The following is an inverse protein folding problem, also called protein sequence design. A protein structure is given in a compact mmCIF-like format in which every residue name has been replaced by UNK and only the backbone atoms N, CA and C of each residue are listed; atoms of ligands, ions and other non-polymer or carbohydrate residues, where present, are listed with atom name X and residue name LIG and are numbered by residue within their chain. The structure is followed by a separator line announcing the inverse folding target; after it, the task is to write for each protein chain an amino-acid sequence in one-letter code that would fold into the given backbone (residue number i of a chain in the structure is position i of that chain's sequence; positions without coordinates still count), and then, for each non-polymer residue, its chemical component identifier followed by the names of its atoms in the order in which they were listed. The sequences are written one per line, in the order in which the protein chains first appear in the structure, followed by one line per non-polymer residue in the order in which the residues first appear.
data_IF_378617710273
#
_entry.id   IF_378617710273
#
_cell.length_a   1.000
_cell.length_b   1.000
_cell.length_c   1.000
_cell.angle_alpha   90.00
_cell.angle_beta   90.00
_cell.angle_gamma   90.00
#
_symmetry.space_group_name_H-M   'P 1'
#
loop_
_entity.id
_entity.type
_entity.pdbx_description
1 polymer ?
#
# COMPACT_ATOMS: atom_id res chain seq x y z
N UNK A 1 12.66 20.55 -2.76
CA UNK A 1 12.23 21.77 -3.01
C UNK A 1 12.63 22.70 -3.59
N UNK A 2 11.62 22.97 -4.89
CA UNK A 2 12.34 24.05 -5.89
C UNK A 2 12.58 24.87 -5.51
N UNK A 3 13.59 25.67 -5.96
CA UNK A 3 14.48 26.89 -5.72
C UNK A 3 13.22 28.40 -6.07
N UNK A 4 12.52 28.19 -7.37
CA UNK A 4 11.51 28.50 -7.28
C UNK A 4 10.61 28.88 -5.75
N UNK A 5 9.92 27.89 -5.21
CA UNK A 5 8.98 27.91 -4.12
C UNK A 5 9.79 28.91 -3.16
N UNK A 6 11.05 28.20 -3.02
CA UNK A 6 11.95 28.84 -1.97
C UNK A 6 12.02 30.72 -2.18
N UNK A 7 12.08 30.90 -3.22
CA UNK A 7 12.23 32.53 -3.68
C UNK A 7 11.03 33.19 -3.23
N UNK A 8 9.97 32.54 -3.63
CA UNK A 8 8.27 32.99 -3.50
C UNK A 8 8.14 33.15 -2.08
N UNK A 9 8.53 32.57 -1.09
CA UNK A 9 8.67 32.48 0.45
C UNK A 9 9.72 33.22 0.88
N UNK A 10 10.24 33.50 0.54
CA UNK A 10 11.65 34.92 0.80
C UNK A 10 11.10 36.34 0.66
N UNK A 11 10.79 35.86 -0.91
CA UNK A 11 9.81 37.55 -0.85
C UNK A 11 8.70 37.72 -0.30
N UNK A 12 7.33 36.42 0.32
CA UNK A 12 6.75 36.72 1.03
C UNK A 12 7.42 37.55 2.30
N UNK A 13 8.37 36.91 2.71
CA UNK A 13 8.99 37.14 4.63
C UNK A 13 9.65 38.67 4.03
N UNK A 14 10.34 38.84 2.95
CA UNK A 14 10.79 40.40 2.83
C UNK A 14 9.35 41.63 2.64
N UNK A 15 8.72 41.50 2.24
CA UNK A 15 7.37 42.39 2.01
C UNK A 15 6.63 42.16 3.54
N UNK A 16 6.54 40.88 4.09
CA UNK A 16 6.13 41.26 5.28
C UNK A 16 6.79 41.72 6.52
N UNK A 17 8.00 41.65 6.26
CA UNK A 17 8.91 42.55 7.22
C UNK A 17 8.82 44.14 7.00
N UNK A 18 9.01 44.60 5.91
CA UNK A 18 8.69 45.98 5.34
C UNK A 18 7.57 46.28 5.82
N UNK A 19 6.34 45.45 5.66
CA UNK A 19 4.77 46.56 6.47
C UNK A 19 4.92 46.65 7.71
N UNK A 20 5.69 46.03 8.65
CA UNK A 20 6.01 46.26 9.95
C UNK A 20 6.82 47.45 10.14
N UNK A 21 7.78 47.79 9.19
CA UNK A 21 8.59 48.52 9.11
C UNK A 21 8.23 50.30 9.23
N UNK A 22 6.91 50.16 8.43
CA UNK A 22 6.60 51.57 7.77
C UNK A 22 5.58 52.11 9.07
N UNK A 23 5.70 53.41 8.72
CA UNK A 23 4.39 54.56 9.75
C UNK A 23 3.53 54.37 9.01
N UNK A 24 3.23 54.34 7.51
CA UNK A 24 2.24 54.94 7.00
C UNK A 24 0.88 53.76 6.53
N UNK A 25 -0.51 53.96 7.43
CA UNK A 25 -1.27 52.83 7.21
C UNK A 25 -1.47 52.64 6.27
N UNK A 26 -1.40 53.85 5.23
CA UNK A 26 -1.86 53.19 3.55
C UNK A 26 -0.58 52.33 2.80
N UNK A 27 0.20 52.73 3.19
CA UNK A 27 1.57 51.53 2.73
C UNK A 27 1.65 50.58 3.31
N UNK A 28 1.49 50.47 4.82
CA UNK A 28 1.43 49.13 5.82
C UNK A 28 0.20 48.23 4.52
N UNK A 29 -1.02 48.68 4.70
CA UNK A 29 -2.29 47.88 3.98
C UNK A 29 -1.88 47.31 2.71
N UNK A 30 -0.85 48.22 2.05
CA UNK A 30 -0.34 47.88 0.47
C UNK A 30 0.45 47.00 0.68
N UNK A 31 2.10 46.86 1.35
CA UNK A 31 2.90 45.44 1.54
C UNK A 31 1.74 44.25 2.04
N UNK A 32 1.29 44.55 3.06
CA UNK A 32 0.18 43.54 3.45
C UNK A 32 -0.22 42.44 2.64
N UNK A 33 -1.41 43.32 1.72
CA UNK A 33 -1.61 42.76 0.33
C UNK A 33 -1.04 41.90 -0.46
N UNK A 34 0.41 42.93 -0.64
CA UNK A 34 1.24 41.89 -1.47
C UNK A 34 2.10 40.93 -1.01
N UNK A 35 2.10 40.80 0.31
CA UNK A 35 2.59 39.88 1.23
C UNK A 35 1.89 38.72 0.94
N UNK A 36 0.52 38.86 1.78
CA UNK A 36 -0.74 37.87 1.87
C UNK A 36 -0.72 36.75 0.05
N UNK A 37 -1.33 37.42 -0.78
CA UNK A 37 -0.95 37.19 -1.94
C UNK A 37 0.18 36.60 -2.65
N UNK A 38 1.21 36.62 -2.02
CA UNK A 38 2.49 35.98 -2.27
C UNK A 38 2.89 34.59 -1.57
N UNK A 39 2.20 34.56 -0.79
CA UNK A 39 2.06 33.43 0.43
C UNK A 39 1.15 32.26 -0.15
N UNK A 40 -0.15 32.65 -0.52
CA UNK A 40 -1.29 32.41 -1.40
C UNK A 40 -0.50 31.47 -2.70
N UNK A 41 0.28 32.21 -3.19
CA UNK A 41 0.86 31.77 -4.86
C UNK A 41 1.96 30.80 -4.34
N UNK A 42 2.67 31.20 -3.21
CA UNK A 42 3.81 30.16 -2.79
C UNK A 42 3.08 28.70 -2.52
N UNK A 43 1.68 28.53 -1.51
CA UNK A 43 1.22 27.26 -1.31
C UNK A 43 0.39 26.88 -2.38
N UNK A 44 0.02 27.27 -2.86
CA UNK A 44 -0.61 26.75 -4.67
C UNK A 44 0.53 26.25 -5.10
N UNK A 45 2.04 26.69 -5.64
CA UNK A 45 2.92 26.65 -6.76
C UNK A 45 3.46 25.05 -5.56
N UNK A 46 3.61 25.02 -4.20
CA UNK A 46 4.19 24.00 -3.38
C UNK A 46 3.42 22.89 -3.49
N UNK A 47 1.56 22.89 -3.46
CA UNK A 47 0.86 21.68 -3.51
C UNK A 47 0.98 21.26 -5.67
N UNK A 48 1.29 22.24 -6.34
CA UNK A 48 1.39 21.88 -7.70
C UNK A 48 3.13 21.07 -7.84
N UNK A 49 3.85 21.34 -7.19
CA UNK A 49 5.02 20.65 -7.57
C UNK A 49 4.89 19.06 -6.78
N UNK A 50 4.25 19.37 -5.78
CA UNK A 50 4.15 17.89 -5.23
C UNK A 50 3.34 16.81 -6.41
N UNK A 51 2.02 17.50 -6.79
CA UNK A 51 1.23 16.64 -7.69
C UNK A 51 2.04 16.13 -9.28
N UNK A 52 3.09 17.39 -9.55
CA UNK A 52 3.75 16.97 -10.80
C UNK A 52 5.17 15.96 -10.09
N UNK A 53 5.45 16.31 -9.18
CA UNK A 53 6.55 14.83 -8.79
C UNK A 53 5.56 12.99 -8.52
N UNK A 54 4.45 13.34 -7.92
CA UNK A 54 3.80 12.16 -8.03
C UNK A 54 3.14 12.08 -9.21
N UNK A 55 2.83 12.89 -10.15
CA UNK A 55 2.53 12.36 -11.40
C UNK A 55 3.70 11.79 -12.41
N UNK A 56 4.52 12.34 -12.29
CA UNK A 56 5.72 11.43 -13.02
C UNK A 56 6.07 10.64 -12.43
N UNK A 57 6.52 10.50 -11.19
CA UNK A 57 6.73 8.89 -10.25
C UNK A 57 5.77 7.96 -10.81
N UNK A 58 4.54 8.17 -11.13
CA UNK A 58 3.55 7.19 -11.37
C UNK A 58 3.86 7.10 -12.83
N UNK A 59 4.29 8.18 -13.67
CA UNK A 59 4.42 7.57 -14.88
C UNK A 59 5.33 6.69 -15.10
N UNK A 60 6.81 7.06 -14.51
CA UNK A 60 7.96 6.18 -14.93
C UNK A 60 8.01 5.29 -14.46
N UNK A 61 6.99 4.46 -13.34
CA UNK A 61 6.81 3.39 -12.94
C UNK A 61 5.18 2.63 -14.07
N UNK A 62 4.36 3.01 -14.31
CA UNK A 62 3.97 3.03 -15.53
C UNK A 62 4.35 2.39 -16.92
N UNK A 63 5.77 3.48 -17.50
CA UNK A 63 6.67 2.69 -18.06
C UNK A 63 7.90 1.49 -18.11
N UNK A 64 7.94 1.35 -16.41
CA UNK A 64 8.83 0.14 -16.21
C UNK A 64 8.20 -1.16 -15.67
N UNK A 65 6.61 -0.99 -16.13
CA UNK A 65 5.58 -1.52 -15.60
C UNK A 65 5.15 -2.58 -17.18
N UNK A 66 5.31 -1.83 -18.32
CA UNK A 66 5.00 -1.94 -19.59
C UNK A 66 5.94 -2.87 -20.24
N UNK A 67 6.91 -3.30 -19.42
CA UNK A 67 7.89 -4.49 -20.04
C UNK A 67 7.46 -5.20 -19.46
N UNK A 68 6.86 -5.62 -18.61
CA UNK A 68 5.88 -6.60 -17.57
C UNK A 68 4.59 -7.24 -18.10
N UNK A 69 4.90 -8.55 -19.43
CA UNK A 69 2.95 -8.75 -19.40
C UNK A 69 1.89 -9.01 -18.00
N UNK A 70 1.28 -7.72 -18.28
CA UNK A 70 -0.54 -8.17 -17.31
C UNK A 70 -1.28 -7.97 -17.36
N UNK A 71 -2.13 -8.44 -17.17
CA UNK A 71 -3.86 -7.80 -17.44
C UNK A 71 -4.23 -7.29 -16.12
N UNK A 72 -3.98 -7.91 -15.07
CA UNK A 72 -4.02 -7.14 -13.67
C UNK A 72 -3.47 -6.17 -12.81
N UNK A 73 -3.20 -5.11 -12.44
CA UNK A 73 -1.78 -4.61 -11.77
C UNK A 73 -2.33 -3.61 -10.07
N UNK A 74 -2.20 -4.22 -8.64
CA UNK A 74 -2.01 -3.49 -7.31
C UNK A 74 -1.04 -2.22 -7.10
N UNK A 75 -0.95 -0.99 -7.20
CA UNK A 75 0.37 -0.24 -6.55
C UNK A 75 -0.41 0.31 -5.65
N UNK A 76 0.89 0.01 -5.09
CA UNK A 76 0.59 1.18 -3.66
C UNK A 76 0.10 2.40 -3.76
N UNK A 77 0.23 2.90 -2.61
CA UNK A 77 0.36 4.79 -2.36
C UNK A 77 1.32 5.25 -2.63
N UNK A 78 2.27 4.86 -2.04
CA UNK A 78 3.94 4.75 -2.06
C UNK A 78 4.32 4.35 -2.71
N UNK A 79 4.01 3.87 -3.92
CA UNK A 79 5.07 3.43 -5.46
C UNK A 79 5.76 2.34 -4.87
N UNK A 80 5.80 2.40 -3.59
CA UNK A 80 6.71 0.97 -3.47
C UNK A 80 6.87 -0.34 -3.63
N UNK A 81 5.78 -0.67 -3.67
CA UNK A 81 4.95 -2.59 -3.84
C UNK A 81 4.25 -2.22 -5.17
N UNK A 82 4.19 -3.19 -6.18
CA UNK A 82 3.72 -3.59 -7.12
C UNK A 82 3.38 -4.88 -6.95
N UNK A 83 1.65 -5.77 -7.51
CA UNK A 83 1.70 -6.85 -7.77
C UNK A 83 0.63 -7.20 -8.68
N UNK A 84 1.30 -7.54 -9.67
CA UNK A 84 0.57 -8.06 -11.03
C UNK A 84 0.29 -9.50 -11.48
N UNK A 85 -0.68 -9.51 -12.13
CA UNK A 85 -1.27 -10.93 -12.56
C UNK A 85 -1.34 -10.85 -13.86
N UNK A 86 0.03 -12.48 -14.58
CA UNK A 86 -0.68 -12.49 -15.55
C UNK A 86 -1.23 -13.82 -16.06
N UNK A 87 -2.60 -13.23 -16.07
CA UNK A 87 -3.77 -14.52 -16.70
C UNK A 87 -2.97 -15.09 -17.76
N UNK A 88 -2.75 -14.95 -18.84
CA UNK A 88 -1.88 -15.83 -19.67
C UNK A 88 -0.80 -16.31 -19.60
N UNK A 89 0.14 -15.72 -18.99
CA UNK A 89 1.66 -16.11 -18.64
C UNK A 89 1.19 -17.27 -17.88
N UNK A 90 0.15 -17.16 -16.62
CA UNK A 90 0.11 -17.73 -15.33
C UNK A 90 1.13 -17.49 -14.34
N UNK A 91 1.60 -16.42 -14.37
CA UNK A 91 2.68 -15.48 -13.40
C UNK A 91 1.35 -14.56 -12.16
N UNK A 92 2.11 -14.94 -11.49
CA UNK A 92 2.71 -13.27 -10.40
C UNK A 92 3.26 -13.04 -10.12
N UNK A 93 3.63 -11.77 -10.19
CA UNK A 93 4.98 -11.29 -9.99
C UNK A 93 4.58 -10.23 -8.59
N UNK A 94 5.70 -10.03 -8.07
CA UNK A 94 5.57 -8.90 -6.51
C UNK A 94 6.62 -8.63 -6.87
N UNK A 95 7.07 -6.81 -6.51
CA UNK A 95 7.93 -6.19 -7.21
C UNK A 95 7.92 -5.19 -6.27
N UNK A 96 8.74 -5.18 -5.29
CA UNK A 96 9.24 -4.34 -4.00
C UNK A 96 10.91 -3.80 -4.11
N UNK A 97 10.89 -2.50 -3.69
CA UNK A 97 11.66 -1.41 -3.75
C UNK A 97 11.17 -0.36 -2.36
N UNK A 98 13.00 -0.30 -2.20
CA UNK A 98 13.20 0.01 -0.67
C UNK A 98 12.69 2.07 -1.00
N UNK A 99 13.21 2.47 -2.07
CA UNK A 99 13.40 3.97 -2.27
C UNK A 99 12.49 3.65 -3.54
N UNK A 100 11.97 5.30 -3.81
CA UNK A 100 11.69 5.59 -5.41
C UNK A 100 12.63 5.86 -6.27
N UNK A 101 13.84 5.85 -5.82
CA UNK A 101 15.36 6.17 -6.51
C UNK A 101 15.88 4.68 -6.84
N UNK A 102 15.63 3.75 -6.54
CA UNK A 102 15.95 2.13 -6.55
C UNK A 102 15.10 1.43 -7.68
N UNK A 103 15.73 0.18 -8.01
CA UNK A 103 15.39 -0.15 -8.87
C UNK A 103 14.74 -1.45 -8.02
N UNK A 104 13.24 -2.12 -8.76
CA UNK A 104 12.60 -3.33 -8.02
C UNK A 104 13.32 -4.29 -8.00
N UNK A 105 13.02 -4.77 -6.90
CA UNK A 105 13.65 -6.47 -6.92
C UNK A 105 12.12 -7.29 -7.10
N UNK A 106 12.09 -8.24 -8.09
CA UNK A 106 10.91 -8.56 -8.54
C UNK A 106 11.09 -10.19 -8.29
N UNK A 107 9.79 -10.79 -7.92
CA UNK A 107 10.04 -12.06 -7.57
C UNK A 107 8.38 -12.63 -8.55
N UNK A 108 9.09 -13.91 -9.70
CA UNK A 108 7.88 -14.00 -10.49
C UNK A 108 7.84 -15.26 -10.14
N UNK A 109 6.50 -15.84 -9.69
CA UNK A 109 5.96 -17.03 -9.34
C UNK A 109 5.16 -17.97 -10.16
N UNK A 110 4.72 -18.84 -10.57
CA UNK A 110 3.95 -19.53 -11.58
C UNK A 110 2.94 -19.61 -10.69
N UNK A 111 1.62 -19.46 -10.68
CA UNK A 111 0.13 -19.71 -10.35
C UNK A 111 0.52 -21.29 -9.53
N UNK A 112 0.87 -22.50 -10.45
CA UNK A 112 1.04 -23.50 -9.63
C UNK A 112 1.92 -23.97 -8.51
N UNK A 113 3.07 -22.63 -8.18
CA UNK A 113 3.58 -23.02 -6.80
C UNK A 113 2.63 -21.80 -5.87
N UNK A 114 1.95 -21.27 -6.45
CA UNK A 114 1.31 -20.10 -4.60
C UNK A 114 0.34 -21.45 -3.99
N UNK A 115 0.44 -21.78 -2.61
CA UNK A 115 0.20 -22.79 -1.90
C UNK A 115 -0.62 -22.49 -1.37
N UNK A 116 -0.48 -21.56 -0.34
CA UNK A 116 -1.83 -20.60 0.33
C UNK A 116 -1.55 -19.32 0.53
N UNK A 117 -2.28 -18.16 0.42
CA UNK A 117 -2.85 -16.78 0.81
C UNK A 117 -3.17 -16.49 2.50
N UNK A 118 -2.79 -15.85 3.10
CA UNK A 118 -4.00 -15.29 3.81
C UNK A 118 -3.57 -13.41 4.72
N UNK A 119 -5.16 -13.32 4.73
CA UNK A 119 -4.74 -11.89 5.37
C UNK A 119 -4.40 -11.46 6.79
N UNK A 120 -3.59 -10.79 6.63
CA UNK A 120 -2.61 -10.55 7.99
C UNK A 120 -2.96 -8.92 8.87
N UNK A 121 -3.26 -9.12 10.06
CA UNK A 121 -3.65 -7.64 10.30
C UNK A 121 -2.81 -7.72 11.74
N UNK A 122 -1.73 -6.87 11.90
CA UNK A 122 -0.78 -7.05 12.51
C UNK A 122 0.00 -7.88 12.90
N UNK A 123 -0.34 -8.79 13.79
CA UNK A 123 0.53 -10.16 13.75
C UNK A 123 -0.07 -11.00 13.32
N UNK A 124 -1.76 -11.26 13.43
CA UNK A 124 -2.35 -11.91 13.66
C UNK A 124 -3.46 -12.49 12.32
N UNK A 125 -3.52 -13.19 11.71
CA UNK A 125 -4.02 -14.31 10.57
C UNK A 125 -5.77 -13.73 10.29
N UNK A 126 -6.11 -12.89 9.62
CA UNK A 126 -7.85 -12.88 9.91
C UNK A 126 -8.87 -13.85 9.15
N UNK A 127 -7.93 -14.38 7.70
CA UNK A 127 -8.27 -15.34 6.68
C UNK A 127 -7.54 -16.03 5.91
N UNK A 128 -7.39 -16.90 5.56
CA UNK A 128 -6.62 -18.07 5.45
C UNK A 128 -6.91 -19.18 4.61
N UNK A 129 -6.30 -19.17 3.27
CA UNK A 129 -6.97 -20.10 2.10
C UNK A 129 -5.62 -21.02 2.04
N UNK A 130 -5.64 -22.11 2.34
CA UNK A 130 -4.41 -23.20 2.19
C UNK A 130 -4.62 -24.02 0.84
N UNK A 131 -4.43 -24.25 0.23
CA UNK A 131 -4.27 -25.69 -1.39
C UNK A 131 -4.50 -27.12 -0.89
N UNK A 132 -5.37 -27.61 -0.99
CA UNK A 132 -5.93 -28.80 -0.33
C UNK A 132 -4.64 -29.90 -0.99
N UNK A 133 -4.44 -30.64 0.58
CA UNK A 133 -3.88 -31.04 0.58
C UNK A 133 -2.07 -31.37 1.05
N UNK A 134 -2.18 -30.04 1.91
CA UNK A 134 -1.17 -29.83 2.39
C UNK A 134 -1.80 -29.64 3.31
N UNK A 135 -0.73 -30.11 4.46
CA UNK A 135 -1.25 -29.90 5.86
C UNK A 135 -0.92 -28.65 6.80
N UNK A 136 -2.57 -28.23 7.18
CA UNK A 136 -2.52 -26.49 7.53
C UNK A 136 -1.53 -26.02 8.17
N UNK A 137 -0.68 -25.10 7.48
CA UNK A 137 0.05 -23.85 8.30
C UNK A 137 0.83 -24.31 9.33
N UNK A 138 1.80 -25.16 8.74
CA UNK A 138 3.49 -25.66 9.56
C UNK A 138 4.07 -24.33 9.52
N UNK A 139 3.76 -23.31 8.41
CA UNK A 139 4.60 -21.94 8.61
C UNK A 139 3.99 -20.69 9.31
N UNK A 140 2.82 -20.67 9.70
CA UNK A 140 2.10 -19.70 10.27
C UNK A 140 1.82 -20.41 11.72
N UNK A 141 1.94 -20.19 12.52
CA UNK A 141 1.97 -20.45 13.76
C UNK A 141 0.31 -20.92 13.89
N UNK A 142 0.09 -22.00 14.88
CA UNK A 142 -0.92 -22.35 15.05
C UNK A 142 -2.06 -21.03 16.37
N UNK A 143 -0.68 -20.39 16.37
CA UNK A 143 -1.11 -19.76 17.95
C UNK A 143 -1.74 -18.17 17.75
N UNK A 144 -1.83 -18.01 15.72
CA UNK A 144 -1.80 -16.69 15.44
C UNK A 144 -3.39 -17.07 14.84
N UNK A 145 -4.20 -18.03 14.95
CA UNK A 145 -5.51 -18.60 14.20
C UNK A 145 -6.44 -17.83 15.49
N UNK A 146 -7.37 -16.93 15.33
CA UNK A 146 -8.38 -16.84 16.32
C UNK A 146 -9.56 -17.32 16.09
N UNK A 147 -9.81 -18.56 16.61
CA UNK A 147 -11.11 -19.28 16.63
C UNK A 147 -12.14 -18.33 17.06
N UNK A 148 -12.82 -17.64 16.43
CA UNK A 148 -14.12 -17.15 16.75
C UNK A 148 -15.00 -17.91 17.59
N UNK A 149 -14.84 -18.39 18.63
CA UNK A 149 -15.96 -19.04 19.63
C UNK A 149 -16.40 -17.66 20.25
N UNK A 150 -17.74 -17.24 19.83
CA UNK A 150 -18.46 -16.40 20.80
C UNK A 150 -18.63 -16.44 21.82
N UNK A 151 -18.01 -16.49 22.95
CA UNK A 151 -18.68 -16.34 24.30
C UNK A 151 -19.06 -14.89 24.48
N UNK A 152 -20.02 -14.79 24.76
CA UNK A 152 -21.18 -13.83 25.36
C UNK A 152 -20.96 -13.93 26.64
N UNK A 153 -20.26 -12.30 27.05
CA UNK A 153 -20.67 -11.82 28.65
C UNK A 153 -19.10 -11.52 29.38
N UNK A 154 -18.38 -10.30 29.03
CA UNK A 154 -18.15 -9.25 29.66
C UNK A 154 -18.05 -8.09 29.70
N UNK A 155 -19.56 -7.32 30.60
CA UNK A 155 -19.68 -6.04 29.59
C UNK A 155 -18.03 -4.79 30.25
N UNK A 156 -17.09 -5.04 30.05
CA UNK A 156 -15.90 -4.02 30.73
C UNK A 156 -16.19 -2.60 30.22
N UNK A 157 -16.23 -1.19 30.82
CA UNK A 157 -15.87 -0.28 30.48
C UNK A 157 -15.16 0.01 29.21
N UNK A 158 -15.52 -0.04 28.06
CA UNK A 158 -14.97 0.55 26.69
C UNK A 158 -14.73 2.08 26.98
N UNK A 159 -13.49 1.85 27.36
CA UNK A 159 -12.33 3.30 27.06
C UNK A 159 -12.48 3.32 25.94
N UNK A 160 -13.29 3.99 24.69
CA UNK A 160 -12.77 4.36 23.43
C UNK A 160 -10.86 4.49 23.09
N UNK A 161 -10.30 3.73 23.16
CA UNK A 161 -9.24 3.83 22.77
C UNK A 161 -9.41 3.97 21.16
N UNK A 162 -8.61 5.10 20.01
CA UNK A 162 -8.98 5.10 18.34
C UNK A 162 -8.02 3.69 18.34
N UNK A 163 -8.49 2.65 18.23
CA UNK A 163 -7.86 1.75 17.83
C UNK A 163 -6.69 2.05 16.45
N UNK A 164 -6.04 2.22 16.31
CA UNK A 164 -5.16 1.89 15.27
C UNK A 164 -4.54 1.10 14.56
N UNK A 165 -4.83 0.92 13.21
CA UNK A 165 -3.71 -0.35 12.61
C UNK A 165 -2.77 -0.05 12.00
N UNK A 166 -1.45 -0.51 12.51
CA UNK A 166 -0.04 -0.11 11.85
C UNK A 166 0.15 -1.35 10.46
N UNK A 167 -0.49 -2.66 10.84
CA UNK A 167 0.14 -3.40 9.51
C UNK A 167 -1.27 -3.95 8.96
N UNK A 168 -1.57 -4.35 7.41
CA UNK A 168 -2.38 -4.73 6.71
C UNK A 168 -1.90 -5.08 5.46
N UNK A 169 -1.65 -6.73 5.62
CA UNK A 169 -0.84 -7.52 4.19
C UNK A 169 -1.38 -8.33 3.76
N UNK A 170 -1.61 -8.60 2.89
CA UNK A 170 -1.78 -10.11 1.90
C UNK A 170 0.31 -11.04 1.89
N UNK A 171 -0.22 -12.15 2.79
CA UNK A 171 0.85 -13.02 2.94
C UNK A 171 0.33 -13.98 2.13
N UNK A 172 1.52 -14.45 1.34
CA UNK A 172 1.71 -15.58 0.59
C UNK A 172 2.67 -16.97 0.57
N UNK A 173 2.27 -17.77 0.70
CA UNK A 173 3.42 -19.13 1.01
C UNK A 173 3.39 -19.67 -0.45
N UNK A 174 4.53 -19.99 -1.36
CA UNK A 174 4.98 -20.61 -2.14
C UNK A 174 6.00 -21.34 -2.44
N UNK A 175 6.45 -22.25 -3.31
CA UNK A 175 7.02 -23.78 -3.45
C UNK A 175 8.05 -23.07 -4.06
N UNK A 176 8.64 -22.32 -2.93
CA UNK A 176 10.57 -21.84 -3.51
C UNK A 176 11.18 -21.68 -1.88
N UNK A 177 12.32 -22.65 -2.39
CA UNK A 177 12.93 -22.81 -1.37
C UNK A 177 13.74 -21.70 -0.52
N UNK A 178 13.83 -20.58 -1.48
CA UNK A 178 15.08 -19.65 -1.75
C UNK A 178 13.69 -18.25 -0.79
N UNK A 179 12.33 -17.89 -1.07
CA UNK A 179 11.61 -17.13 -0.84
C UNK A 179 10.23 -17.22 -0.75
N UNK A 180 10.04 -18.15 0.30
CA UNK A 180 9.07 -19.33 0.74
C UNK A 180 7.71 -18.05 1.01
N UNK A 181 7.75 -17.17 1.87
CA UNK A 181 6.58 -16.31 2.26
C UNK A 181 7.15 -14.82 1.92
N UNK A 182 6.12 -14.70 0.78
CA UNK A 182 6.01 -13.16 0.33
C UNK A 182 4.62 -12.48 1.19
N UNK A 183 4.99 -11.34 1.16
CA UNK A 183 4.26 -10.18 1.85
C UNK A 183 4.07 -8.87 0.81
N UNK A 184 2.91 -8.59 1.04
CA UNK A 184 2.10 -7.32 -0.08
C UNK A 184 1.49 -6.69 0.86
N UNK A 185 1.92 -5.49 1.77
CA UNK A 185 1.74 -4.59 2.01
C UNK A 185 0.44 -3.51 1.75
N UNK A 186 -0.75 -3.40 2.13
CA UNK A 186 -1.90 -2.32 1.98
C UNK A 186 -2.08 -1.50 2.59
N UNK A 187 -1.14 -1.35 3.90
CA UNK A 187 -0.79 0.20 4.73
C UNK A 187 0.98 0.40 4.93
N UNK A 188 1.17 1.33 4.45
CA UNK A 188 2.36 1.59 4.37
C UNK A 188 3.55 1.36 5.53
N UNK A 189 4.36 1.05 5.41
CA UNK A 189 5.20 1.12 6.35
C UNK A 189 5.71 2.54 7.48
N UNK A 190 5.40 2.09 8.57
CA UNK A 190 5.19 3.80 9.49
C UNK A 190 3.69 4.80 8.95
N UNK A 191 3.14 3.93 8.37
CA UNK A 191 1.49 4.52 8.30
C UNK A 191 0.70 3.77 9.83
N UNK A 192 0.16 4.48 10.35
CA UNK A 192 -1.01 4.01 11.13
C UNK A 192 -2.49 4.50 10.47
N UNK A 193 -3.47 3.35 10.32
CA UNK A 193 -4.96 3.69 9.92
C UNK A 193 -6.04 3.57 10.90
N UNK A 194 -6.98 4.71 11.27
CA UNK A 194 -7.80 4.49 12.46
C UNK A 194 -9.01 3.67 11.55
N UNK A 195 -8.83 2.27 12.61
CA UNK A 195 -9.97 1.16 11.64
C UNK A 195 -11.47 1.78 11.44
N UNK A 196 -12.24 2.78 12.09
CA UNK A 196 -14.02 3.36 11.43
C UNK A 196 -13.22 4.45 10.13
N UNK A 197 -12.10 4.42 9.69
CA UNK A 197 -11.40 5.17 8.85
C UNK A 197 -12.02 4.51 6.88
N UNK A 198 -12.04 5.53 6.66
CA UNK A 198 -12.49 5.85 5.10
C UNK A 198 -11.23 5.23 4.30
N UNK A 199 -10.13 5.51 4.72
CA UNK A 199 -8.51 5.07 4.26
C UNK A 199 -8.77 3.40 4.74
N UNK A 200 -9.23 3.02 5.86
CA UNK A 200 -8.91 1.85 6.33
C UNK A 200 -9.72 0.56 5.47
N UNK A 201 -10.75 1.10 5.47
CA UNK A 201 -12.12 0.33 4.78
C UNK A 201 -11.89 0.02 3.15
N UNK A 202 -11.39 0.96 2.48
CA UNK A 202 -10.13 1.43 1.22
C UNK A 202 -9.29 -0.27 1.38
N UNK A 203 -8.36 0.22 2.15
CA UNK A 203 -7.23 -0.82 1.90
C UNK A 203 -7.95 -2.31 2.12
N UNK A 204 -8.92 -2.41 3.25
CA UNK A 204 -9.00 -3.43 3.42
C UNK A 204 -9.90 -4.25 2.56
N UNK A 205 -11.15 -3.60 1.58
CA UNK A 205 -11.74 -3.86 0.71
C UNK A 205 -10.68 -4.51 -0.77
N UNK A 206 -9.69 -3.96 -0.84
CA UNK A 206 -8.74 -3.82 -1.82
C UNK A 206 -8.29 -5.19 -1.04
N UNK A 207 -7.50 -5.48 -0.07
CA UNK A 207 -6.99 -6.68 0.05
C UNK A 207 -7.67 -7.94 0.16
N UNK A 208 -9.30 -7.68 0.22
CA UNK A 208 -10.36 -8.87 0.39
C UNK A 208 -10.25 -8.95 -1.39
N UNK A 209 -10.54 -7.67 -1.97
CA UNK A 209 -10.74 -8.42 -3.60
C UNK A 209 -9.66 -9.04 -4.22
N UNK A 210 -8.18 -8.74 -3.51
CA UNK A 210 -6.61 -9.43 -4.38
C UNK A 210 -6.83 -10.91 -3.30
N UNK A 211 -7.08 -11.07 -1.75
CA UNK A 211 -7.28 -12.41 -1.69
C UNK A 211 -7.96 -13.20 -2.53
N UNK A 212 -9.22 -12.70 -2.62
CA UNK A 212 -10.20 -13.47 -3.52
C UNK A 212 -9.53 -14.16 -5.10
N UNK A 213 -9.11 -13.37 -5.62
CA UNK A 213 -8.04 -13.68 -6.77
C UNK A 213 -7.51 -14.79 -6.14
N UNK A 214 -6.47 -14.74 -5.62
CA UNK A 214 -5.23 -15.35 -5.36
C UNK A 214 -6.12 -16.81 -4.84
N UNK A 215 -6.95 -16.67 -4.21
CA UNK A 215 -8.15 -18.19 -3.80
C UNK A 215 -8.21 -18.95 -5.20
N UNK A 216 -8.73 -17.40 -5.82
CA UNK A 216 -9.39 -18.19 -6.94
C UNK A 216 -8.23 -19.31 -8.19
N UNK A 217 -6.87 -18.57 -8.28
CA UNK A 217 -5.77 -18.79 -9.02
C UNK A 217 -5.34 -20.65 -7.68
N UNK A 218 -5.35 -20.35 -6.47
CA UNK A 218 -4.96 -21.47 -5.89
C UNK A 218 -5.99 -22.82 -6.45
N UNK A 219 -7.31 -22.51 -6.46
CA UNK A 219 -8.18 -23.28 -6.59
C UNK A 219 -8.27 -23.96 -8.05
N UNK A 220 -7.84 -23.01 -9.06
CA UNK A 220 -7.57 -23.39 -10.38
C UNK A 220 -6.51 -24.23 -10.55
N UNK A 221 -5.77 -24.91 -9.95
CA UNK A 221 -4.60 -25.32 -9.35
C UNK A 221 -4.29 -26.52 -8.99
N UNK A 222 -5.35 -26.37 -8.06
CA UNK A 222 -5.18 -27.43 -6.81
C UNK A 222 -5.71 -28.82 -7.87
N UNK A 223 -6.41 -29.02 -8.82
CA UNK A 223 -6.51 -29.87 -9.80
C UNK A 223 -5.31 -30.68 -10.59
N UNK A 224 -4.50 -29.29 -11.33
CA UNK A 224 -3.49 -29.76 -12.14
C UNK A 224 -2.69 -30.96 -11.42
N UNK A 225 -2.19 -31.09 -10.60
CA UNK A 225 -1.54 -32.21 -10.36
C UNK A 225 -1.98 -33.35 -9.54
N UNK A 226 -2.92 -33.57 -9.36
CA UNK A 226 -3.76 -34.81 -8.75
C UNK A 226 -3.57 -35.69 -10.23
N UNK A 227 -2.21 -36.76 -9.97
CA UNK A 227 -1.94 -37.71 -11.09
C UNK A 227 -3.23 -38.66 -10.85
N UNK A 228 -3.54 -38.51 -12.01
CA UNK A 228 -4.97 -39.94 -12.27
C UNK A 228 -4.40 -41.12 -12.23
N UNK A 229 -4.26 -41.74 -11.48
CA UNK A 229 -4.05 -43.18 -11.72
C UNK A 229 -4.93 -44.28 -11.83
N UNK A 230 -4.71 -44.22 -13.41
CA UNK A 230 -5.55 -44.93 -13.88
C UNK A 230 -5.53 -46.39 -13.57
N UNK A 231 -6.22 -47.23 -12.64
CA UNK A 231 -6.50 -48.36 -12.33
C UNK A 231 -6.38 -49.04 -13.62
N UNK A 232 -5.60 -49.66 -13.87
CA UNK A 232 -5.56 -50.54 -15.40
C UNK A 232 -5.47 -52.25 -14.15
#
# INVERSE_FOLDING_TARGET
MGLKILFIFLLFIVYFALSLSLESTKAIGLYLIISLTLFFWGVIEWKLSINRTEAENRRRLEEQLADIPHEQSLISNNLLNVMLIDEAGKFLYILQRVSLEEDFNIDTISFSKVLEVAIVEEEQVIKLYPKKGLLSSTVINDEDIIDEDYDEEEEEEIVEEEESLEKLCLRMVVDDLTNTILEYPFIAEGESLEIDSEQYTEANDLCNEWYQKICIIIKRYEHSNVAVRLWQ
#
